data_IF_320111563811
#
_entry.id   IF_320111563811
#
_cell.length_a   1.000
_cell.length_b   1.000
_cell.length_c   1.000
_cell.angle_alpha   90.00
_cell.angle_beta   90.00
_cell.angle_gamma   90.00
#
_symmetry.space_group_name_H-M   'P 1'
#
loop_
_entity.id
_entity.type
_entity.pdbx_description
1 polymer ?
#
# COMPACT_ATOMS: atom_id res chain seq x y z
N UNK A 1 30.37 7.14 48.73
CA UNK A 1 30.59 9.02 49.28
C UNK A 1 30.62 9.56 47.62
N UNK A 2 32.12 10.23 47.34
CA UNK A 2 32.38 10.72 45.87
C UNK A 2 31.97 9.84 44.95
N UNK A 3 31.71 8.72 44.40
CA UNK A 3 31.91 7.56 43.53
C UNK A 3 30.37 7.67 43.14
N UNK A 4 29.32 7.52 44.68
CA UNK A 4 27.93 7.54 44.40
C UNK A 4 27.48 8.63 43.96
N UNK A 5 27.61 10.08 44.72
CA UNK A 5 27.09 11.13 44.20
C UNK A 5 27.47 11.59 42.71
N UNK A 6 28.52 11.37 42.40
CA UNK A 6 28.55 11.79 40.64
C UNK A 6 27.77 10.69 39.90
N UNK A 7 27.97 9.48 40.08
CA UNK A 7 26.49 8.28 39.96
C UNK A 7 25.11 9.20 39.79
N UNK A 8 24.87 9.43 40.66
CA UNK A 8 23.47 10.48 41.25
C UNK A 8 23.34 11.51 39.91
N UNK A 9 24.48 12.20 39.99
CA UNK A 9 24.29 13.73 39.61
C UNK A 9 24.61 12.79 37.65
N UNK A 10 25.14 11.83 37.38
CA UNK A 10 25.33 11.43 36.38
C UNK A 10 23.73 11.05 35.26
N UNK A 11 22.81 10.43 36.34
CA UNK A 11 21.49 9.90 36.25
C UNK A 11 20.98 11.41 36.07
N UNK A 12 20.81 12.19 37.11
CA UNK A 12 19.98 13.48 36.83
C UNK A 12 20.14 14.23 35.46
N UNK A 13 21.56 14.18 35.03
CA UNK A 13 22.15 14.84 33.90
C UNK A 13 21.16 14.26 33.05
N UNK A 14 21.57 13.03 32.46
CA UNK A 14 20.92 12.03 31.64
C UNK A 14 19.17 12.15 31.74
N UNK A 15 18.62 12.09 32.69
CA UNK A 15 17.04 12.88 33.00
C UNK A 15 16.68 13.82 32.45
N UNK A 16 17.62 14.80 32.06
CA UNK A 16 17.70 16.55 31.89
C UNK A 16 17.45 16.46 30.21
N UNK A 17 18.70 16.13 29.76
CA UNK A 17 18.73 15.42 28.43
C UNK A 17 17.65 14.87 27.75
N UNK A 18 17.01 14.15 28.49
CA UNK A 18 16.28 12.81 27.70
C UNK A 18 14.88 14.01 27.65
N UNK A 19 14.90 14.41 28.95
CA UNK A 19 13.39 15.81 28.59
C UNK A 19 13.87 16.61 27.86
N UNK A 20 14.62 17.02 27.38
CA UNK A 20 15.32 18.09 26.42
C UNK A 20 14.41 17.39 25.09
N UNK A 21 14.72 16.10 25.08
CA UNK A 21 13.69 15.66 23.80
C UNK A 21 12.28 15.95 22.86
N UNK A 22 11.56 16.00 24.23
CA UNK A 22 10.90 16.65 24.24
C UNK A 22 10.66 18.74 23.90
N UNK A 23 11.51 18.93 23.56
CA UNK A 23 11.58 20.40 23.35
C UNK A 23 10.94 21.10 21.98
N UNK A 24 10.02 21.88 22.09
CA UNK A 24 9.86 22.33 20.92
C UNK A 24 10.53 22.59 19.48
N UNK A 25 11.64 22.69 19.42
CA UNK A 25 12.64 23.67 18.73
C UNK A 25 12.77 21.92 18.10
N UNK A 26 12.59 21.36 16.93
CA UNK A 26 13.25 20.13 16.48
C UNK A 26 15.15 19.99 16.50
N UNK A 27 15.68 21.39 16.26
CA UNK A 27 16.86 21.15 16.17
C UNK A 27 17.87 20.81 18.04
N UNK A 28 17.13 21.47 18.68
CA UNK A 28 17.49 21.39 19.94
C UNK A 28 17.07 19.66 20.16
N UNK A 29 15.81 19.40 20.15
CA UNK A 29 15.30 18.07 20.15
C UNK A 29 16.25 16.90 19.78
N UNK A 30 16.73 17.27 18.73
CA UNK A 30 17.70 16.27 17.65
C UNK A 30 19.33 16.33 18.76
N UNK A 31 19.49 18.00 18.87
CA UNK A 31 20.81 17.70 19.16
C UNK A 31 20.95 16.82 21.44
N UNK A 32 19.71 17.23 21.65
CA UNK A 32 19.35 16.40 22.93
C UNK A 32 19.47 14.83 22.55
N UNK A 33 19.09 14.50 21.66
CA UNK A 33 18.92 12.76 21.06
C UNK A 33 20.40 12.57 20.77
N UNK A 34 21.00 12.86 19.85
CA UNK A 34 22.46 13.04 19.66
C UNK A 34 23.31 13.03 20.87
N UNK A 35 23.07 13.92 21.95
CA UNK A 35 23.87 13.65 23.25
C UNK A 35 23.60 12.55 23.98
N UNK A 36 22.30 12.20 23.90
CA UNK A 36 22.12 11.16 24.85
C UNK A 36 22.63 9.66 24.79
N UNK A 37 22.28 9.47 23.06
CA UNK A 37 23.25 8.23 22.70
C UNK A 37 24.93 8.31 22.57
N UNK A 38 24.90 9.68 22.00
CA UNK A 38 26.87 9.50 22.72
C UNK A 38 27.29 9.40 24.17
N UNK A 39 26.36 9.92 24.89
CA UNK A 39 26.58 9.42 26.60
C UNK A 39 26.62 7.96 26.45
N UNK A 40 25.17 7.13 26.09
CA UNK A 40 25.25 5.92 26.08
C UNK A 40 26.44 5.22 25.85
N UNK A 41 26.85 5.67 24.03
CA UNK A 41 27.95 4.68 23.85
C UNK A 41 29.16 5.36 24.86
N UNK A 42 29.13 6.49 24.96
CA UNK A 42 30.59 6.73 25.87
C UNK A 42 30.66 5.63 27.23
N UNK A 43 29.31 5.32 27.82
CA UNK A 43 29.07 4.88 28.98
C UNK A 43 29.50 3.03 28.96
N UNK A 44 29.49 2.36 27.42
CA UNK A 44 29.10 1.11 26.98
C UNK A 44 30.87 1.08 26.76
N UNK A 45 31.73 1.90 26.56
CA UNK A 45 33.15 2.24 26.25
C UNK A 45 33.85 2.07 27.89
N UNK A 46 33.17 2.90 28.54
CA UNK A 46 34.19 3.11 29.92
C UNK A 46 32.62 2.92 31.12
N UNK A 47 32.64 1.72 31.94
CA UNK A 47 31.25 0.78 32.03
C UNK A 47 31.42 1.93 33.65
N UNK A 48 30.25 2.59 34.38
CA UNK A 48 30.16 3.04 35.76
C UNK A 48 30.81 1.92 36.81
N UNK A 49 30.18 0.68 36.16
CA UNK A 49 30.65 -0.28 37.14
C UNK A 49 31.38 -1.64 36.16
N UNK A 50 32.18 -2.22 36.78
CA UNK A 50 32.99 -3.27 36.01
C UNK A 50 32.13 -4.61 35.47
N UNK A 51 31.27 -4.65 36.11
CA UNK A 51 30.16 -5.76 36.18
C UNK A 51 28.85 -5.09 35.40
N UNK A 52 28.58 -4.42 34.81
CA UNK A 52 27.56 -3.59 34.30
C UNK A 52 27.26 -3.91 33.31
N UNK A 53 26.47 -4.32 32.51
CA UNK A 53 26.47 -5.14 31.02
C UNK A 53 25.58 -3.46 30.65
N UNK A 54 25.39 -3.71 29.71
CA UNK A 54 24.48 -2.47 28.44
C UNK A 54 23.39 -1.78 29.30
N UNK A 55 23.70 -0.47 29.25
CA UNK A 55 22.55 0.74 30.01
C UNK A 55 21.02 0.33 29.27
N UNK A 56 20.28 -0.51 29.78
CA UNK A 56 19.30 -1.22 28.94
C UNK A 56 18.22 -0.08 29.01
N UNK A 57 18.52 -0.13 30.84
CA UNK A 57 17.04 1.10 31.49
C UNK A 57 17.32 2.66 30.78
N UNK A 58 18.49 3.20 30.45
CA UNK A 58 19.05 4.64 30.24
C UNK A 58 18.06 4.43 28.34
N UNK A 59 18.45 3.39 27.54
CA UNK A 59 17.97 3.14 26.68
C UNK A 59 16.17 3.57 26.29
N UNK A 60 15.87 2.39 27.11
CA UNK A 60 14.74 2.44 27.10
C UNK A 60 13.95 3.78 27.78
N UNK A 61 14.00 4.67 28.72
CA UNK A 61 14.10 5.78 28.87
C UNK A 61 13.91 7.03 27.44
N UNK A 62 14.96 6.84 26.74
CA UNK A 62 15.28 7.37 25.32
C UNK A 62 14.02 7.45 24.33
N UNK A 63 14.44 5.56 24.54
CA UNK A 63 13.22 5.11 23.45
C UNK A 63 11.35 5.50 24.26
N UNK A 64 11.29 5.75 25.20
CA UNK A 64 9.90 6.71 25.64
C UNK A 64 9.90 7.58 25.64
N UNK A 65 11.00 8.41 25.79
CA UNK A 65 10.55 10.14 25.14
C UNK A 65 10.56 10.40 23.41
N UNK A 66 10.41 9.38 22.68
CA UNK A 66 10.10 9.21 21.52
C UNK A 66 9.05 8.99 21.33
N UNK A 67 8.30 7.99 22.25
CA UNK A 67 6.33 7.82 22.21
C UNK A 67 6.28 8.76 22.94
N UNK A 68 5.30 10.47 23.03
CA UNK A 68 4.77 10.93 23.59
C UNK A 68 3.68 10.89 23.25
N UNK A 69 2.26 10.90 23.51
CA UNK A 69 1.62 10.34 23.43
C UNK A 69 0.29 11.87 23.23
N UNK A 70 0.75 12.71 22.73
CA UNK A 70 0.27 14.39 22.64
C UNK A 70 0.46 14.77 21.29
N UNK A 71 1.40 14.49 20.82
CA UNK A 71 1.89 15.14 20.03
C UNK A 71 2.94 13.99 18.49
N UNK A 72 2.55 14.17 17.52
CA UNK A 72 3.54 13.21 16.93
C UNK A 72 5.15 13.78 16.79
N UNK A 73 5.79 13.09 16.60
CA UNK A 73 7.32 12.86 16.65
C UNK A 73 8.18 12.59 15.51
N UNK A 74 7.43 12.59 14.34
CA UNK A 74 8.21 11.77 13.38
C UNK A 74 9.86 12.29 12.74
N UNK A 75 10.07 13.40 13.22
CA UNK A 75 10.86 14.04 12.97
C UNK A 75 12.39 13.18 13.70
N UNK A 76 12.10 13.42 15.13
CA UNK A 76 12.92 12.86 15.93
C UNK A 76 13.46 11.23 15.81
N UNK A 77 12.46 10.61 15.26
CA UNK A 77 12.39 9.23 14.95
C UNK A 77 13.07 8.89 13.62
N UNK A 78 12.71 9.89 12.53
CA UNK A 78 13.78 10.03 11.53
C UNK A 78 15.24 10.23 12.04
N UNK A 79 15.71 10.87 12.66
CA UNK A 79 16.76 11.67 13.24
C UNK A 79 17.18 10.08 14.11
N UNK A 80 16.33 9.22 14.88
CA UNK A 80 16.75 8.33 15.47
C UNK A 80 17.06 7.36 14.64
N UNK A 81 16.37 7.11 13.55
CA UNK A 81 17.00 5.99 12.48
C UNK A 81 18.38 6.04 11.95
N UNK A 82 18.93 7.50 11.64
CA UNK A 82 20.04 7.14 10.90
C UNK A 82 21.16 6.56 12.04
N UNK A 83 20.64 5.93 13.74
CA UNK A 83 21.48 5.30 14.46
C UNK A 83 21.15 3.90 14.07
N UNK A 84 19.82 3.58 13.23
CA UNK A 84 19.43 2.45 13.52
C UNK A 84 20.07 1.11 12.04
N UNK A 85 21.24 1.84 11.69
CA UNK A 85 21.95 1.43 10.80
C UNK A 85 22.77 0.44 11.40
N UNK A 86 23.78 1.06 12.55
CA UNK A 86 24.38 -0.03 13.24
C UNK A 86 23.31 -1.14 13.72
N UNK A 87 24.49 -1.90 14.03
CA UNK A 87 23.80 -3.44 14.66
C UNK A 87 23.61 -3.68 15.96
N UNK A 88 24.46 -3.12 16.65
CA UNK A 88 24.11 -3.53 17.88
C UNK A 88 22.96 -2.35 18.75
N UNK A 89 22.60 -1.01 18.26
CA UNK A 89 21.54 -0.34 18.45
C UNK A 89 20.52 -0.68 17.81
N UNK A 90 20.65 -1.69 16.82
CA UNK A 90 18.96 -2.44 16.30
C UNK A 90 18.87 -3.50 17.68
N UNK A 91 19.90 -4.75 18.14
CA UNK A 91 19.95 -5.66 18.93
C UNK A 91 19.25 -4.80 20.33
N UNK A 92 19.88 -3.85 20.84
CA UNK A 92 18.98 -3.51 22.10
C UNK A 92 17.85 -2.88 21.57
N UNK A 93 17.85 -2.39 20.68
CA UNK A 93 16.63 -1.67 20.56
C UNK A 93 15.40 -2.69 20.36
N UNK A 94 15.43 -3.73 20.01
CA UNK A 94 14.59 -4.99 19.49
C UNK A 94 14.97 -5.83 21.07
N UNK A 95 15.67 -5.55 22.06
CA UNK A 95 15.82 -6.12 23.10
C UNK A 95 14.82 -4.99 24.26
N UNK A 96 14.42 -3.87 24.22
CA UNK A 96 13.83 -2.77 24.61
C UNK A 96 12.46 -3.33 24.06
N UNK A 97 12.04 -2.95 22.84
CA UNK A 97 10.84 -3.06 22.17
C UNK A 97 9.74 -3.34 23.08
N UNK A 98 9.60 -4.87 23.37
CA UNK A 98 8.16 -4.92 24.24
C UNK A 98 7.72 -4.72 25.79
N UNK A 99 8.85 -4.07 26.10
CA UNK A 99 8.25 -3.31 27.22
C UNK A 99 8.33 -1.66 27.00
N UNK A 100 8.37 -1.69 25.80
CA UNK A 100 7.89 -0.05 25.64
C UNK A 100 6.13 -0.41 25.25
N UNK A 101 5.66 -1.57 24.91
CA UNK A 101 4.46 -1.69 23.81
C UNK A 101 3.21 -2.06 25.31
N UNK A 102 2.55 -1.08 25.74
CA UNK A 102 1.52 -1.19 26.65
C UNK A 102 0.57 -1.86 26.27
N UNK A 103 0.63 -3.42 27.72
CA UNK A 103 -0.20 -4.58 27.69
C UNK A 103 -1.94 -4.54 28.67
N UNK A 104 -1.74 -3.62 28.93
CA UNK A 104 -2.60 -3.66 30.52
C UNK A 104 -3.99 -2.72 29.90
N UNK A 105 -3.07 -1.35 29.16
CA UNK A 105 -4.56 -0.29 28.66
C UNK A 105 -4.01 -0.31 27.00
N UNK A 106 -5.20 0.09 26.52
CA UNK A 106 -5.22 0.30 24.78
C UNK A 106 -4.49 1.83 24.86
N UNK A 107 -3.14 2.20 23.98
CA UNK A 107 -2.84 3.58 24.06
C UNK A 107 -3.76 4.41 23.45
N UNK A 108 -3.40 5.67 23.59
CA UNK A 108 -3.82 6.50 22.75
C UNK A 108 -3.62 6.79 21.15
N UNK A 109 -4.54 7.30 20.22
CA UNK A 109 -4.40 7.04 18.55
C UNK A 109 -2.37 7.73 18.15
N UNK A 110 -2.46 9.04 18.94
CA UNK A 110 -0.95 9.09 18.51
C UNK A 110 0.19 8.51 18.94
N UNK A 111 -0.02 7.96 20.30
CA UNK A 111 0.98 7.09 20.94
C UNK A 111 1.20 5.80 20.01
N UNK A 112 -0.36 4.98 19.70
CA UNK A 112 0.04 4.14 18.55
C UNK A 112 0.62 4.38 17.06
N UNK A 113 0.30 5.99 16.40
CA UNK A 113 1.32 5.89 15.30
C UNK A 113 2.66 6.16 15.67
N UNK A 114 3.10 7.03 16.54
CA UNK A 114 4.61 7.27 16.73
C UNK A 114 5.17 6.01 17.28
N UNK A 115 4.23 5.14 17.97
CA UNK A 115 5.42 3.74 18.07
C UNK A 115 4.86 2.78 16.72
N UNK A 116 4.16 3.05 15.83
CA UNK A 116 4.43 2.34 14.46
C UNK A 116 5.31 2.80 13.77
N UNK A 117 5.68 4.27 13.91
CA UNK A 117 6.84 4.88 13.32
C UNK A 117 8.08 4.60 13.57
N UNK A 118 8.36 4.27 14.94
CA UNK A 118 9.55 3.86 15.58
C UNK A 118 9.83 2.77 15.35
N UNK A 119 8.44 1.67 15.29
CA UNK A 119 8.77 -0.17 14.93
C UNK A 119 9.30 0.05 13.10
N UNK A 120 8.55 0.74 12.69
CA UNK A 120 9.44 0.61 11.04
C UNK A 120 10.79 1.63 10.77
N UNK A 121 10.65 2.48 11.97
CA UNK A 121 12.37 2.74 11.66
C UNK A 121 13.57 1.69 12.22
N UNK A 122 13.72 1.03 13.02
CA UNK A 122 13.75 -0.36 13.21
C UNK A 122 13.85 -1.07 12.67
N UNK A 123 15.19 -1.54 11.81
CA UNK A 123 16.33 -2.29 10.88
C UNK A 123 15.21 -4.00 11.33
N UNK A 124 14.82 -4.60 10.15
CA UNK A 124 14.14 -5.90 10.47
C UNK A 124 15.06 -6.79 9.54
N UNK A 125 15.34 -7.80 10.15
CA UNK A 125 15.96 -9.23 9.33
C UNK A 125 17.40 -8.57 8.46
N UNK A 126 18.13 -10.24 7.67
CA UNK A 126 19.41 -10.45 7.37
C UNK A 126 19.81 -9.16 6.56
N UNK A 127 19.78 -7.93 6.19
CA UNK A 127 20.06 -6.69 5.83
C UNK A 127 21.19 -6.08 6.89
N UNK A 128 21.11 -6.35 7.77
CA UNK A 128 22.01 -5.92 8.80
C UNK A 128 23.41 -7.03 8.94
N UNK A 129 23.35 -8.15 8.18
CA UNK A 129 24.21 -8.93 8.40
C UNK A 129 25.59 -8.41 7.66
N UNK A 130 25.47 -7.44 6.76
CA UNK A 130 26.66 -6.80 5.76
C UNK A 130 27.71 -6.60 7.42
N UNK A 131 28.92 -6.00 7.01
CA UNK A 131 29.79 -5.54 8.06
C UNK A 131 29.40 -4.20 8.50
N UNK A 132 28.58 -3.88 9.33
CA UNK A 132 28.11 -2.22 9.55
C UNK A 132 29.00 -1.93 11.07
N UNK A 133 29.99 -0.74 11.08
CA UNK A 133 30.83 -0.63 12.51
C UNK A 133 29.90 -0.38 13.26
N UNK A 134 30.54 -1.01 14.44
CA UNK A 134 29.24 -0.54 15.82
C UNK A 134 29.71 0.48 16.49
N UNK A 135 28.71 1.16 16.66
CA UNK A 135 28.57 2.27 17.28
C UNK A 135 28.88 2.44 18.57
N UNK A 136 27.95 1.34 19.70
CA UNK A 136 28.09 1.23 20.75
C UNK A 136 29.40 0.24 21.41
N UNK A 137 30.12 0.21 19.81
CA UNK A 137 31.22 -0.40 20.86
C UNK A 137 31.47 -1.88 21.36
N UNK A 138 30.26 -2.64 21.30
CA UNK A 138 30.25 -3.90 21.73
C UNK A 138 30.11 -4.80 21.18
N UNK A 139 31.01 -5.85 21.26
CA UNK A 139 31.48 -6.86 19.99
C UNK A 139 29.87 -7.86 20.52
N UNK A 140 29.18 -7.93 19.75
CA UNK A 140 27.78 -9.26 19.84
C UNK A 140 28.47 -10.07 19.69
N UNK A 141 29.20 -11.23 19.96
CA UNK A 141 29.49 -12.51 19.77
C UNK A 141 28.10 -13.06 19.12
N UNK A 142 27.99 -13.33 17.83
CA UNK A 142 27.17 -13.92 17.08
C UNK A 142 25.59 -13.61 17.15
N UNK A 143 25.18 -12.56 16.67
CA UNK A 143 23.53 -12.31 16.88
C UNK A 143 22.97 -13.45 16.42
N UNK A 144 22.31 -13.85 17.52
CA UNK A 144 21.40 -14.69 17.30
C UNK A 144 19.91 -14.22 16.65
N UNK A 145 19.51 -14.19 15.71
CA UNK A 145 18.52 -14.01 14.74
C UNK A 145 16.81 -14.82 15.46
N UNK A 146 17.31 -15.69 16.03
CA UNK A 146 15.92 -16.39 16.36
C UNK A 146 15.57 -15.50 18.08
N UNK A 147 16.51 -14.78 18.95
CA UNK A 147 16.30 -13.73 19.59
C UNK A 147 15.70 -12.87 19.37
N UNK A 148 16.22 -11.89 18.25
CA UNK A 148 15.65 -10.90 17.74
C UNK A 148 14.10 -11.20 17.66
N UNK A 149 14.15 -12.05 16.51
CA UNK A 149 13.10 -12.53 15.98
C UNK A 149 11.51 -13.02 17.14
N UNK A 150 11.65 -13.54 18.09
CA UNK A 150 11.16 -13.82 19.44
C UNK A 150 10.79 -12.56 19.94
N UNK A 151 11.72 -11.42 20.13
CA UNK A 151 11.34 -9.72 20.72
C UNK A 151 9.97 -9.30 19.49
N UNK A 152 10.75 -9.58 18.48
CA UNK A 152 9.53 -8.89 17.16
C UNK A 152 8.01 -9.74 17.01
N UNK A 153 8.17 -10.90 17.35
CA UNK A 153 6.76 -11.89 17.53
C UNK A 153 5.86 -11.05 18.77
N UNK A 154 6.75 -11.04 19.98
CA UNK A 154 5.92 -10.63 21.37
C UNK A 154 5.91 -9.30 21.50
N UNK A 155 6.38 -8.09 20.93
CA UNK A 155 5.84 -6.88 20.36
C UNK A 155 4.58 -6.52 19.43
N UNK A 156 5.04 -7.69 18.34
CA UNK A 156 3.38 -7.46 17.26
C UNK A 156 2.69 -8.31 17.85
N UNK A 157 2.22 -8.74 18.81
CA UNK A 157 0.82 -9.58 19.61
C UNK A 157 0.61 -8.40 20.36
N UNK A 158 1.56 -7.64 21.05
CA UNK A 158 0.74 -6.55 21.68
C UNK A 158 -0.01 -5.90 20.86
N UNK A 159 1.15 -4.98 19.75
CA UNK A 159 0.14 -4.07 18.87
C UNK A 159 -1.09 -4.60 17.93
N UNK A 160 -1.52 -6.10 18.08
CA UNK A 160 -2.26 -6.13 17.37
C UNK A 160 -3.80 -6.45 18.45
N UNK A 161 -3.36 -6.20 19.62
CA UNK A 161 -4.41 -6.24 20.55
C UNK A 161 -4.85 -4.40 20.59
N UNK A 162 -4.19 -3.98 20.09
CA UNK A 162 -4.59 -1.89 20.19
C UNK A 162 -5.81 -1.73 19.86
N UNK A 163 -6.39 -1.44 19.39
CA UNK A 163 -7.45 -0.02 18.82
C UNK A 163 -7.00 0.79 18.00
N UNK A 164 -7.31 0.54 16.37
CA UNK A 164 -6.55 1.78 15.67
C UNK A 164 -7.58 2.19 14.97
N UNK A 165 -7.38 3.30 14.95
CA UNK A 165 -7.99 4.48 14.05
C UNK A 165 -7.89 3.94 12.52
N UNK A 166 -8.50 4.57 12.06
CA UNK A 166 -7.67 4.56 9.75
C UNK A 166 -6.78 4.68 9.90
N UNK A 167 -5.91 5.64 10.38
CA UNK A 167 -4.53 5.91 9.95
C UNK A 167 -3.55 4.83 10.48
N UNK A 168 -3.69 4.95 11.37
CA UNK A 168 -2.79 3.71 12.04
C UNK A 168 -3.20 2.27 11.47
N UNK A 169 -4.37 1.63 11.30
CA UNK A 169 -4.72 0.45 10.89
C UNK A 169 -3.73 0.43 9.41
N UNK A 170 -4.13 1.36 8.05
CA UNK A 170 -3.24 1.63 7.33
C UNK A 170 -1.71 1.34 7.11
N UNK A 171 -1.03 2.18 8.38
CA UNK A 171 0.09 1.83 8.67
C UNK A 171 0.87 0.63 9.31
N UNK A 172 0.12 -0.40 10.05
CA UNK A 172 0.50 -1.86 10.31
C UNK A 172 0.07 -2.18 9.16
N UNK A 173 -0.88 -2.49 8.63
CA UNK A 173 -0.84 -3.40 7.38
C UNK A 173 0.02 -2.78 6.23
N UNK A 174 0.75 -1.59 5.94
CA UNK A 174 1.49 -1.35 5.04
C UNK A 174 2.81 -2.40 5.61
N UNK A 175 3.19 -1.85 6.99
CA UNK A 175 4.13 -2.30 7.81
C UNK A 175 4.09 -3.80 8.46
N UNK A 176 2.79 -4.92 8.01
CA UNK A 176 2.66 -6.08 8.39
C UNK A 176 3.25 -6.69 6.92
N UNK A 177 2.76 -5.88 5.52
CA UNK A 177 2.72 -6.50 4.36
C UNK A 177 4.70 -6.48 3.94
N UNK A 178 5.51 -5.56 4.55
CA UNK A 178 6.05 -4.83 3.38
C UNK A 178 7.57 -5.90 4.67
N UNK A 179 7.64 -5.60 6.11
CA UNK A 179 8.66 -5.88 6.99
C UNK A 179 8.30 -7.10 7.57
N UNK A 180 7.50 -7.36 8.52
CA UNK A 180 6.55 -7.97 9.51
C UNK A 180 6.63 -9.36 9.59
N UNK A 181 5.31 -9.48 8.02
CA UNK A 181 5.26 -10.88 7.92
C UNK A 181 5.92 -12.38 7.23
N UNK A 182 7.14 -11.76 7.04
CA UNK A 182 8.77 -12.66 6.77
C UNK A 182 9.22 -13.35 8.42
N UNK A 183 8.60 -12.08 9.31
CA UNK A 183 9.78 -12.62 10.64
C UNK A 183 8.53 -13.52 11.71
N UNK A 184 7.23 -13.84 11.57
CA UNK A 184 6.18 -14.14 12.00
C UNK A 184 6.09 -15.85 12.22
N UNK A 185 6.70 -16.53 13.70
CA UNK A 185 6.72 -17.51 13.98
C UNK A 185 5.10 -18.42 13.21
N UNK A 186 3.63 -17.76 13.43
CA UNK A 186 2.48 -18.38 12.99
C UNK A 186 1.88 -17.17 12.10
N UNK A 187 2.03 -16.89 10.90
CA UNK A 187 1.45 -15.78 9.69
C UNK A 187 0.34 -16.28 9.77
N UNK A 188 -0.36 -18.02 9.82
CA UNK A 188 -1.69 -18.06 9.73
C UNK A 188 -3.06 -17.30 10.92
N UNK A 189 -2.62 -16.68 12.16
CA UNK A 189 -3.10 -16.25 13.09
C UNK A 189 -3.43 -14.89 12.52
N UNK A 190 -2.79 -14.74 11.83
CA UNK A 190 -3.34 -12.82 10.93
C UNK A 190 -4.55 -13.41 10.56
N UNK A 191 -5.23 -14.12 10.14
CA UNK A 191 -5.96 -14.65 8.90
C UNK A 191 -7.30 -13.82 9.38
N UNK A 192 -7.84 -13.96 10.39
CA UNK A 192 -8.97 -13.36 11.42
C UNK A 192 -8.81 -11.51 10.89
N UNK A 193 -7.60 -11.49 11.56
CA UNK A 193 -7.32 -10.11 11.58
C UNK A 193 -7.28 -9.24 10.25
N UNK A 194 -6.74 -10.18 9.05
CA UNK A 194 -6.65 -9.88 7.62
C UNK A 194 -7.90 -9.74 7.01
N UNK A 195 -9.13 -10.65 7.65
CA UNK A 195 -10.42 -10.94 7.14
C UNK A 195 -11.83 -9.74 7.54
N UNK A 196 -11.08 -9.26 8.84
CA UNK A 196 -11.94 -8.10 9.49
C UNK A 196 -11.48 -6.94 8.56
N UNK A 197 -10.50 -6.80 8.34
CA UNK A 197 -9.86 -5.72 7.93
C UNK A 197 -10.15 -5.36 6.30
N UNK A 198 -10.59 -6.84 5.68
CA UNK A 198 -11.37 -6.89 4.47
C UNK A 198 -12.35 -6.14 4.28
N UNK A 199 -13.11 -6.29 5.49
CA UNK A 199 -14.68 -5.89 5.46
C UNK A 199 -15.04 -4.51 5.78
N UNK A 200 -13.68 -3.92 6.56
CA UNK A 200 -14.05 -2.38 6.48
C UNK A 200 -14.22 -1.71 5.56
N UNK A 201 -12.85 -1.78 3.91
CA UNK A 201 -13.29 -1.08 2.28
C UNK A 201 -12.30 0.02 2.99
N UNK A 202 -12.72 0.10 1.25
CA UNK A 202 -11.60 1.73 1.07
C UNK A 202 -10.13 1.21 1.20
N UNK A 203 -9.01 1.49 1.34
CA UNK A 203 -7.93 1.23 1.45
C UNK A 203 -7.31 0.52 1.84
N UNK A 204 -7.89 0.08 3.15
CA UNK A 204 -7.38 -0.94 4.17
C UNK A 204 -8.07 -2.20 3.50
N UNK A 205 -9.29 -2.50 2.77
CA UNK A 205 -9.38 -3.90 1.95
C UNK A 205 -8.48 -4.13 1.14
N UNK A 206 -7.93 -3.28 0.50
CA UNK A 206 -7.11 -3.28 -0.92
C UNK A 206 -5.57 -3.88 -0.26
N UNK A 207 -5.49 -3.27 1.16
CA UNK A 207 -3.68 -3.70 1.73
C UNK A 207 -4.13 -5.36 2.62
N UNK A 208 -5.20 -5.27 3.04
CA UNK A 208 -5.33 -6.77 3.76
C UNK A 208 -5.70 -7.66 2.48
N UNK A 209 -6.34 -7.52 1.40
CA UNK A 209 -6.07 -8.80 0.03
C UNK A 209 -4.83 -9.14 -0.45
N UNK A 210 -3.49 -8.36 -0.04
CA UNK A 210 -2.90 -8.57 -0.16
C UNK A 210 -1.90 -9.46 0.58
N UNK A 211 -2.42 -8.92 1.95
CA UNK A 211 -1.62 -9.77 2.81
C UNK A 211 -2.34 -11.49 2.81
N UNK A 212 -3.50 -11.57 2.46
CA UNK A 212 -4.68 -12.67 2.30
C UNK A 212 -3.92 -13.12 0.84
N UNK A 213 -3.68 -12.58 0.03
CA UNK A 213 -2.55 -12.96 -1.00
C UNK A 213 -1.60 -13.81 -0.45
N UNK A 214 -0.55 -13.38 0.13
CA UNK A 214 0.65 -13.68 0.55
C UNK A 214 0.35 -15.04 1.54
N UNK A 215 -0.51 -15.16 2.31
CA UNK A 215 -0.91 -16.20 2.85
C UNK A 215 -1.53 -17.62 2.32
N UNK A 216 -2.23 -17.24 1.37
CA UNK A 216 -2.79 -17.88 0.12
C UNK A 216 -0.98 -18.80 0.04
N UNK A 217 -0.54 -17.84 -1.58
CA UNK A 217 1.07 -18.25 -1.85
C UNK A 217 1.47 -19.26 -1.30
N UNK A 218 1.90 -18.43 0.31
CA UNK A 218 3.07 -18.67 1.09
C UNK A 218 2.61 -20.01 2.24
N UNK A 219 1.79 -19.86 2.15
CA UNK A 219 0.78 -20.81 3.72
C UNK A 219 0.05 -21.63 3.36
N UNK A 220 -0.26 -21.53 1.88
CA UNK A 220 -1.66 -22.73 1.57
C UNK A 220 -2.67 -22.41 2.00
N UNK A 221 -3.30 -21.03 2.42
CA UNK A 221 -4.32 -20.86 2.88
C UNK A 221 -5.57 -20.89 2.36
N UNK A 222 -6.76 -21.80 2.68
CA UNK A 222 -8.03 -21.61 1.27
C UNK A 222 -9.06 -20.43 2.18
N UNK A 223 -9.32 -19.66 0.89
CA UNK A 223 -10.25 -18.22 1.72
C UNK A 223 -11.13 -19.05 0.59
N UNK A 224 -12.11 -19.01 1.61
CA UNK A 224 -14.20 -19.57 1.03
C UNK A 224 -14.13 -18.13 0.34
N UNK A 225 -14.11 -17.98 -0.75
CA UNK A 225 -15.39 -16.93 -1.49
C UNK A 225 -14.34 -15.78 -2.06
N UNK A 226 -12.66 -15.87 -1.88
CA UNK A 226 -11.82 -14.73 -2.08
C UNK A 226 -12.32 -13.75 -3.52
N UNK A 227 -12.69 -15.04 -4.92
CA UNK A 227 -13.29 -14.02 -5.93
C UNK A 227 -14.94 -12.98 -5.56
N UNK A 228 -15.44 -14.22 -4.92
CA UNK A 228 -16.98 -12.56 -4.89
C UNK A 228 -16.39 -11.46 -4.29
N UNK A 229 -15.28 -11.70 -3.40
CA UNK A 229 -14.92 -10.43 -2.59
C UNK A 229 -13.83 -9.36 -3.41
N UNK A 230 -13.15 -9.88 -4.33
CA UNK A 230 -12.35 -9.02 -5.02
C UNK A 230 -12.87 -8.62 -6.39
N UNK A 231 -14.52 -9.66 -6.40
CA UNK A 231 -15.03 -8.86 -7.43
C UNK A 231 -16.33 -7.61 -6.82
N UNK A 232 -16.49 -7.63 -5.44
CA UNK A 232 -16.60 -6.71 -5.37
C UNK A 232 -16.47 -5.58 -4.64
N UNK A 233 -15.15 -5.51 -4.47
CA UNK A 233 -13.78 -4.27 -4.49
C UNK A 233 -14.01 -3.66 -5.43
N UNK A 234 -14.23 -4.14 -7.15
CA UNK A 234 -14.28 -3.50 -8.37
C UNK A 234 -15.74 -2.23 -8.53
N UNK A 235 -15.34 -1.12 -7.69
CA UNK A 235 -16.55 -0.24 -7.51
C UNK A 235 -16.20 0.63 -8.27
N UNK A 236 -16.72 1.68 -8.56
CA UNK A 236 -16.11 3.28 -9.26
C UNK A 236 -14.91 3.64 -7.90
N UNK A 237 -15.16 3.77 -7.30
CA UNK A 237 -14.50 4.03 -5.75
C UNK A 237 -13.34 3.84 -6.35
N UNK A 238 -12.64 2.91 -6.55
CA UNK A 238 -11.23 2.15 -6.89
C UNK A 238 -10.43 3.16 -8.21
N UNK A 239 -11.15 4.40 -8.65
CA UNK A 239 -10.41 4.98 -9.61
C UNK A 239 -9.93 6.06 -8.48
N UNK A 240 -10.33 6.61 -7.41
CA UNK A 240 -9.71 7.40 -6.51
C UNK A 240 -8.75 7.06 -5.41
N UNK A 241 -8.77 5.57 -5.30
CA UNK A 241 -7.94 4.82 -4.61
C UNK A 241 -6.10 5.02 -4.76
N UNK A 242 -5.71 5.50 -3.90
CA UNK A 242 -4.03 5.16 -3.79
C UNK A 242 -3.23 4.16 -4.41
N UNK A 243 -4.07 3.04 -4.01
CA UNK A 243 -3.34 1.67 -4.31
C UNK A 243 -3.99 0.85 -5.17
N UNK A 244 -4.53 1.43 -6.36
CA UNK A 244 -5.44 0.53 -7.13
C UNK A 244 -4.21 -0.07 -8.27
N UNK A 245 -2.99 0.61 -8.41
CA UNK A 245 -2.44 -0.17 -9.44
C UNK A 245 -1.90 -1.60 -8.64
N UNK A 246 -1.76 -1.73 -7.34
CA UNK A 246 -1.65 -2.67 -6.83
C UNK A 246 -2.65 -3.95 -6.87
N UNK A 247 -3.86 -3.74 -6.40
CA UNK A 247 -5.27 -3.93 -6.77
C UNK A 247 -5.53 -5.05 -8.25
N UNK A 248 -5.39 -3.77 -9.32
CA UNK A 248 -4.69 -4.53 -10.58
C UNK A 248 -4.35 -5.79 -10.68
N UNK A 249 -2.71 -5.18 -10.55
CA UNK A 249 -1.88 -6.71 -10.18
C UNK A 249 -2.20 -7.57 -9.05
N UNK A 250 -2.97 -7.70 -8.27
CA UNK A 250 -3.36 -8.99 -7.64
C UNK A 250 -4.59 -9.91 -8.31
N UNK A 251 -5.11 -8.77 -8.76
CA UNK A 251 -6.33 -9.15 -9.63
C UNK A 251 -6.01 -10.04 -11.06
N UNK A 252 -4.89 -9.80 -11.31
CA UNK A 252 -3.84 -10.59 -12.67
C UNK A 252 -3.31 -11.72 -12.02
N UNK A 253 -2.71 -11.55 -11.03
CA UNK A 253 -2.34 -13.31 -10.65
C UNK A 253 -3.55 -13.90 -10.15
N UNK A 254 -4.61 -13.48 -9.21
CA UNK A 254 -5.57 -14.46 -9.46
C UNK A 254 -6.24 -15.09 -10.00
N UNK A 255 -6.56 -13.63 -11.85
CA UNK A 255 -7.49 -14.29 -12.36
C UNK A 255 -6.49 -14.92 -13.64
N UNK A 256 -4.87 -15.34 -13.36
CA UNK A 256 -4.25 -15.90 -14.35
C UNK A 256 -4.64 -17.70 -13.83
N UNK A 257 -5.32 -17.98 -12.44
CA UNK A 257 -5.71 -19.21 -12.37
C UNK A 257 -6.09 -20.33 -13.34
N UNK A 258 -5.66 -20.87 -13.94
CA UNK A 258 -6.07 -22.20 -14.92
C UNK A 258 -7.44 -22.87 -14.19
N UNK A 259 -7.63 -23.01 -13.14
CA UNK A 259 -9.25 -23.75 -12.39
C UNK A 259 -10.46 -23.07 -12.19
N UNK A 260 -10.39 -21.33 -13.30
CA UNK A 260 -11.14 -20.74 -13.05
C UNK A 260 -12.55 -20.71 -13.52
N UNK A 261 -13.77 -20.98 -13.66
CA UNK A 261 -15.04 -21.09 -13.84
C UNK A 261 -15.17 -19.85 -15.54
N UNK A 262 -15.54 -20.54 -15.90
CA UNK A 262 -15.63 -19.16 -17.49
C UNK A 262 -16.49 -18.39 -17.22
N UNK A 263 -17.66 -18.20 -16.01
CA UNK A 263 -18.82 -17.49 -15.80
C UNK A 263 -17.89 -16.74 -14.95
N UNK A 264 -17.30 -17.05 -14.32
CA UNK A 264 -16.20 -15.61 -13.15
C UNK A 264 -15.36 -15.29 -14.02
N UNK A 265 -14.85 -15.55 -14.62
CA UNK A 265 -13.90 -14.77 -15.56
C UNK A 265 -14.60 -13.51 -16.37
N UNK A 266 -15.69 -13.81 -16.64
CA UNK A 266 -16.81 -12.95 -17.61
C UNK A 266 -17.39 -12.46 -16.92
N UNK A 267 -17.68 -12.70 -15.62
CA UNK A 267 -18.11 -11.29 -14.88
C UNK A 267 -17.51 -10.19 -14.59
N UNK A 268 -15.98 -10.67 -14.19
CA UNK A 268 -15.05 -9.49 -13.95
C UNK A 268 -14.84 -8.33 -15.55
N UNK A 269 -14.81 -9.38 -16.70
CA UNK A 269 -14.77 -8.64 -17.84
C UNK A 269 -15.83 -7.60 -18.22
N UNK A 270 -16.91 -8.04 -17.91
CA UNK A 270 -17.90 -7.28 -17.84
C UNK A 270 -18.35 -6.10 -17.12
N UNK A 271 -18.11 -6.68 -16.01
CA UNK A 271 -17.75 -5.24 -15.08
C UNK A 271 -16.71 -5.07 -14.90
N UNK A 272 -15.66 -4.79 -15.45
CA UNK A 272 -14.41 -3.87 -15.75
C UNK A 272 -15.00 -3.35 -17.17
N UNK A 273 -15.93 -3.94 -17.89
CA UNK A 273 -16.48 -3.28 -19.04
C UNK A 273 -17.24 -1.83 -19.11
N UNK A 274 -18.35 -1.92 -17.71
CA UNK A 274 -18.74 -1.17 -17.51
C UNK A 274 -18.38 0.24 -17.01
N UNK A 275 -17.38 -0.48 -15.57
CA UNK A 275 -16.53 0.54 -14.95
C UNK A 275 -15.57 1.64 -16.06
N UNK A 276 -14.99 1.03 -17.06
CA UNK A 276 -14.03 1.50 -18.17
C UNK A 276 -15.01 2.71 -18.30
N UNK A 277 -16.19 2.87 -18.86
CA UNK A 277 -17.20 3.77 -19.15
C UNK A 277 -17.54 5.45 -18.02
N UNK A 278 -16.93 5.01 -16.83
CA UNK A 278 -16.76 6.08 -16.11
C UNK A 278 -15.33 6.42 -15.49
N UNK A 279 -14.37 5.53 -16.14
CA UNK A 279 -13.34 5.49 -15.50
C UNK A 279 -12.35 6.92 -15.93
N UNK A 280 -11.37 7.31 -15.09
CA UNK A 280 -10.32 8.06 -16.24
C UNK A 280 -9.65 7.81 -17.34
N UNK A 281 -8.98 8.56 -18.31
CA UNK A 281 -8.39 8.15 -19.22
C UNK A 281 -7.40 7.14 -18.99
N UNK A 282 -6.44 6.94 -17.96
CA UNK A 282 -5.65 6.35 -17.86
C UNK A 282 -6.12 5.00 -17.25
N UNK A 283 -7.25 5.02 -16.48
CA UNK A 283 -7.22 3.51 -16.06
C UNK A 283 -8.01 2.82 -16.97
N UNK A 284 -8.94 3.85 -18.52
CA UNK A 284 -9.44 2.72 -19.05
C UNK A 284 -8.73 2.40 -20.07
N UNK A 285 -7.28 2.65 -20.17
CA UNK A 285 -6.30 1.79 -20.82
C UNK A 285 -5.93 0.51 -20.24
N UNK A 286 -5.46 1.04 -18.77
CA UNK A 286 -5.02 -0.49 -17.99
C UNK A 286 -6.65 -1.50 -17.74
N UNK A 287 -7.51 -0.67 -17.71
CA UNK A 287 -8.69 -1.98 -18.08
C UNK A 287 -8.53 -2.43 -18.96
N UNK A 288 -8.73 -1.87 -20.46
CA UNK A 288 -8.94 -2.64 -21.63
C UNK A 288 -7.92 -3.59 -21.79
N UNK A 289 -6.51 -3.14 -21.10
CA UNK A 289 -5.57 -4.20 -21.67
C UNK A 289 -6.02 -5.30 -20.67
N UNK A 290 -6.71 -5.05 -19.09
CA UNK A 290 -6.35 -6.28 -18.71
C UNK A 290 -7.50 -7.40 -19.00
N UNK A 291 -8.99 -6.98 -18.87
CA UNK A 291 -10.11 -7.15 -20.11
C UNK A 291 -9.47 -7.98 -21.16
N UNK A 292 -8.18 -7.32 -22.13
CA UNK A 292 -8.03 -8.42 -23.47
C UNK A 292 -7.13 -9.55 -23.29
N UNK A 293 -6.18 -9.22 -21.66
CA UNK A 293 -5.57 -10.35 -21.23
C UNK A 293 -6.08 -11.58 -20.74
N UNK A 294 -7.39 -11.30 -19.84
CA UNK A 294 -8.22 -12.15 -19.48
C UNK A 294 -9.10 -12.80 -20.82
N UNK A 295 -9.40 -12.30 -21.95
CA UNK A 295 -9.87 -13.13 -23.03
C UNK A 295 -8.97 -13.83 -24.04
N UNK A 296 -7.94 -13.09 -23.95
CA UNK A 296 -6.96 -13.88 -24.53
C UNK A 296 -6.44 -15.83 -23.11
N UNK A 297 -6.18 -15.25 -22.62
CA UNK A 297 -5.81 -16.57 -21.46
C UNK A 297 -7.32 -17.50 -21.60
N UNK A 298 -8.44 -16.87 -21.78
CA UNK A 298 -9.92 -18.08 -21.80
C UNK A 298 -10.42 -17.47 -23.11
N UNK A 299 -10.34 -18.32 -24.22
CA UNK A 299 -10.86 -17.89 -25.14
C UNK A 299 -12.35 -18.10 -25.37
N UNK A 300 -13.02 -18.89 -24.58
CA UNK A 300 -14.29 -19.08 -24.62
C UNK A 300 -14.98 -17.75 -24.58
N UNK A 301 -14.39 -16.70 -23.93
CA UNK A 301 -14.93 -15.45 -23.44
C UNK A 301 -14.73 -14.10 -24.78
N UNK A 302 -14.62 -15.05 -26.11
CA UNK A 302 -14.72 -14.59 -27.53
C UNK A 302 -16.01 -14.22 -27.39
N UNK A 303 -16.72 -15.27 -27.48
CA UNK A 303 -18.51 -14.65 -27.72
C UNK A 303 -19.04 -13.65 -26.70
N UNK A 304 -18.33 -13.30 -25.92
CA UNK A 304 -18.88 -11.96 -25.61
C UNK A 304 -18.45 -10.45 -26.74
N UNK A 305 -17.89 -10.59 -27.50
CA UNK A 305 -17.15 -9.74 -28.78
C UNK A 305 -18.01 -10.64 -29.98
N UNK A 306 -18.25 -11.83 -29.96
CA UNK A 306 -18.69 -12.20 -31.51
C UNK A 306 -19.83 -13.59 -30.86
N UNK A 307 -20.97 -13.18 -30.59
CA UNK A 307 -22.21 -13.95 -30.03
C UNK A 307 -22.31 -15.13 -31.31
N UNK A 308 -21.91 -16.70 -30.93
CA UNK A 308 -22.36 -17.37 -31.79
C UNK A 308 -23.26 -17.82 -33.39
N UNK A 309 -24.86 -17.33 -32.45
CA UNK A 309 -26.03 -17.19 -33.19
C UNK A 309 -26.16 -16.06 -33.77
N UNK A 310 -25.35 -14.54 -32.86
CA UNK A 310 -26.03 -13.26 -33.70
C UNK A 310 -27.16 -13.10 -33.41
N UNK A 311 -27.80 -12.23 -33.32
CA UNK A 311 -29.12 -11.40 -33.05
C UNK A 311 -29.26 -10.04 -32.45
N UNK A 312 -30.27 -9.76 -32.29
CA UNK A 312 -30.46 -8.52 -31.54
C UNK A 312 -30.98 -8.83 -30.20
N UNK A 313 -30.61 -8.25 -29.23
CA UNK A 313 -31.00 -8.48 -27.89
C UNK A 313 -31.86 -7.02 -27.62
N UNK A 314 -32.58 -7.60 -27.14
CA UNK A 314 -33.65 -6.44 -26.52
C UNK A 314 -32.88 -5.35 -25.17
N UNK A 315 -32.82 -6.84 -24.32
CA UNK A 315 -32.09 -6.00 -22.90
C UNK A 315 -30.61 -6.64 -22.56
N UNK A 316 -29.84 -6.16 -21.71
CA UNK A 316 -28.23 -6.79 -21.79
C UNK A 316 -28.53 -7.69 -20.36
N UNK A 317 -28.69 -9.09 -20.38
CA UNK A 317 -28.82 -10.04 -19.45
C UNK A 317 -27.91 -9.65 -18.13
N UNK A 318 -26.68 -9.02 -18.10
CA UNK A 318 -26.19 -8.94 -16.86
C UNK A 318 -26.25 -7.43 -16.08
N UNK A 319 -26.09 -8.00 -14.84
CA UNK A 319 -27.02 -7.62 -13.48
C UNK A 319 -25.46 -7.00 -13.04
N UNK A 320 -25.26 -5.65 -12.34
CA UNK A 320 -24.34 -4.90 -12.38
C UNK A 320 -23.81 -5.53 -10.67
N UNK A 321 -25.48 -5.42 -9.96
CA UNK A 321 -25.31 -4.84 -8.47
C UNK A 321 -25.10 -6.28 -7.65
N UNK A 322 -25.01 -7.65 -8.45
CA UNK A 322 -24.97 -8.59 -7.76
C UNK A 322 -23.40 -8.90 -7.44
N UNK A 323 -23.07 -9.21 -6.07
CA UNK A 323 -22.48 -9.42 -5.62
C UNK A 323 -21.51 -11.19 -5.77
N UNK A 324 -22.33 -12.09 -5.97
CA UNK A 324 -21.69 -13.11 -6.69
C UNK A 324 -21.81 -12.96 -7.91
N UNK A 325 -20.00 -13.44 -8.37
CA UNK A 325 -20.07 -13.06 -10.06
C UNK A 325 -20.53 -14.21 -10.84
N UNK A 326 -20.50 -15.17 -10.31
CA UNK A 326 -21.07 -16.85 -11.32
C UNK A 326 -22.76 -16.02 -11.55
N UNK A 327 -23.44 -15.44 -10.64
CA UNK A 327 -25.37 -15.03 -10.71
C UNK A 327 -25.13 -14.04 -11.61
N UNK A 328 -24.21 -13.27 -11.91
CA UNK A 328 -24.14 -11.44 -12.47
C UNK A 328 -24.62 -12.14 -14.52
N UNK A 329 -24.65 -13.82 -14.56
CA UNK A 329 -25.52 -13.86 -16.41
C UNK A 329 -24.29 -13.20 -17.04
N UNK A 330 -22.99 -12.60 -16.44
CA UNK A 330 -22.08 -12.21 -17.44
C UNK A 330 -21.80 -12.75 -18.58
N UNK A 331 -22.03 -13.97 -19.06
CA UNK A 331 -21.81 -14.93 -20.19
C UNK A 331 -22.58 -14.55 -21.36
N UNK A 332 -23.82 -14.63 -20.78
CA UNK A 332 -25.06 -14.18 -21.90
C UNK A 332 -25.04 -12.69 -22.16
N UNK A 333 -24.54 -11.84 -22.03
CA UNK A 333 -24.44 -10.65 -22.27
C UNK A 333 -23.10 -10.37 -23.34
N UNK A 334 -23.00 -9.34 -24.25
CA UNK A 334 -22.10 -8.54 -24.92
C UNK A 334 -21.45 -7.45 -24.39
N UNK A 335 -20.15 -7.16 -24.91
CA UNK A 335 -19.10 -5.94 -24.79
C UNK A 335 -19.75 -5.04 -25.69
N UNK A 336 -20.29 -4.06 -25.25
CA UNK A 336 -20.86 -2.90 -26.26
C UNK A 336 -19.90 -1.73 -25.35
N UNK A 337 -19.56 -1.46 -24.04
CA UNK A 337 -18.81 -1.05 -23.81
C UNK A 337 -17.67 -0.54 -24.51
N UNK A 338 -17.19 -1.80 -24.46
CA UNK A 338 -15.85 -1.56 -25.36
C UNK A 338 -16.13 -1.01 -26.64
N UNK A 339 -16.53 -0.96 -27.48
CA UNK A 339 -17.30 -1.01 -28.23
C UNK A 339 -17.45 0.53 -28.61
N UNK A 340 -17.98 1.05 -27.56
CA UNK A 340 -18.51 2.18 -27.43
C UNK A 340 -17.28 3.07 -27.11
N UNK A 341 -15.82 2.66 -26.89
CA UNK A 341 -14.70 3.08 -26.00
C UNK A 341 -13.90 3.35 -27.71
N UNK A 342 -14.13 2.68 -28.63
CA UNK A 342 -13.46 3.09 -29.91
C UNK A 342 -13.73 4.18 -30.39
N UNK A 343 -14.83 4.78 -30.10
CA UNK A 343 -14.79 6.41 -30.38
C UNK A 343 -14.51 7.60 -29.61
N UNK A 344 -13.74 6.83 -28.69
CA UNK A 344 -13.30 7.91 -27.34
C UNK A 344 -12.48 9.09 -27.77
N UNK A 345 -12.86 10.20 -27.15
CA UNK A 345 -11.94 11.29 -27.58
C UNK A 345 -10.75 11.09 -27.87
N UNK A 346 -9.59 10.84 -26.74
CA UNK A 346 -8.41 10.16 -26.89
C UNK A 346 -8.12 9.98 -27.66
N UNK A 347 -7.38 9.77 -28.45
CA UNK A 347 -6.82 8.69 -29.31
C UNK A 347 -5.57 7.25 -29.11
N UNK A 348 -5.30 7.22 -27.72
CA UNK A 348 -4.73 6.35 -27.09
C UNK A 348 -5.81 5.46 -26.71
N UNK A 349 -6.75 5.75 -26.18
CA UNK A 349 -8.31 4.56 -25.55
C UNK A 349 -9.29 4.54 -26.86
N UNK A 350 -8.78 4.76 -27.82
CA UNK A 350 -9.46 4.23 -28.87
C UNK A 350 -8.96 3.41 -29.54
N UNK A 351 -7.46 3.61 -29.58
CA UNK A 351 -6.51 2.65 -30.53
C UNK A 351 -6.59 1.05 -29.03
N UNK A 352 -6.34 1.52 -27.69
CA UNK A 352 -6.55 0.20 -26.80
C UNK A 352 -7.87 -0.55 -27.15
N UNK A 353 -9.33 0.20 -27.29
CA UNK A 353 -10.24 -0.16 -27.53
C UNK A 353 -10.17 -1.09 -29.33
N UNK A 354 -9.64 -0.76 -29.91
CA UNK A 354 -9.38 -1.15 -31.22
C UNK A 354 -9.25 -3.37 -31.27
N UNK A 355 -8.77 -3.56 -29.70
CA UNK A 355 -8.30 -4.90 -30.08
C UNK A 355 -9.53 -5.75 -30.25
N UNK A 356 -10.76 -5.58 -29.92
CA UNK A 356 -12.07 -6.31 -30.12
C UNK A 356 -12.40 -6.33 -31.50
N UNK A 357 -11.69 -5.39 -32.44
CA UNK A 357 -11.79 -5.44 -34.33
C UNK A 357 -10.70 -6.09 -34.92
N UNK A 358 -10.04 -6.36 -33.76
CA UNK A 358 -8.31 -6.83 -34.64
C UNK A 358 -8.23 -7.94 -34.53
N UNK A 359 -7.25 -8.99 -34.80
CA UNK A 359 -6.94 -10.07 -34.23
C UNK A 359 -5.85 -9.70 -33.25
N UNK A 360 -6.14 -10.89 -31.72
CA UNK A 360 -5.69 -10.32 -30.52
C UNK A 360 -3.94 -11.09 -30.89
N UNK A 361 -2.56 -9.96 -30.12
CA UNK A 361 -1.66 -10.50 -30.62
C UNK A 361 -0.91 -11.88 -29.91
N UNK A 362 -0.25 -12.79 -30.23
CA UNK A 362 0.47 -13.57 -30.06
C UNK A 362 0.70 -13.67 -28.24
N UNK A 363 1.14 -12.57 -27.74
CA UNK A 363 1.65 -12.51 -26.39
C UNK A 363 0.82 -11.50 -25.76
N UNK A 364 0.31 -11.46 -24.33
CA UNK A 364 0.13 -10.87 -23.35
C UNK A 364 0.15 -9.06 -23.26
N UNK A 365 -0.59 -8.14 -23.15
CA UNK A 365 0.21 -7.40 -23.06
C UNK A 365 0.68 -6.98 -21.92
N UNK A 366 2.10 -6.62 -21.62
CA UNK A 366 2.64 -6.24 -19.99
C UNK A 366 1.80 -4.96 -19.38
N UNK A 367 1.02 -5.76 -18.50
CA UNK A 367 0.04 -4.55 -17.37
C UNK A 367 1.01 -3.98 -16.36
N UNK A 368 2.26 -4.23 -16.68
CA UNK A 368 3.39 -3.11 -15.64
C UNK A 368 3.76 -1.74 -15.58
N UNK A 369 3.43 -1.76 -16.92
CA UNK A 369 4.53 -0.50 -17.93
C UNK A 369 3.16 0.43 -17.79
N UNK A 370 1.85 -0.29 -17.52
CA UNK A 370 0.55 0.41 -17.82
C UNK A 370 -0.33 1.28 -17.04
N UNK A 371 0.16 0.33 -15.26
CA UNK A 371 -0.10 1.04 -14.13
C UNK A 371 0.53 2.09 -13.95
N UNK A 372 1.62 1.84 -14.02
CA UNK A 372 2.58 3.41 -13.55
C UNK A 372 2.09 4.85 -14.16
N UNK A 373 1.17 4.75 -15.27
CA UNK A 373 0.73 5.95 -16.07
C UNK A 373 -0.09 6.69 -15.64
N UNK A 374 0.04 8.12 -14.90
CA UNK A 374 -0.88 8.76 -14.27
C UNK A 374 -1.19 9.72 -15.35
N UNK A 375 -1.97 10.55 -15.03
CA UNK A 375 -2.70 11.60 -15.88
C UNK A 375 -2.02 12.63 -17.13
N UNK A 376 -0.48 13.20 -15.72
CA UNK A 376 -0.02 13.94 -16.18
C UNK A 376 1.13 13.75 -17.14
N UNK A 377 1.07 12.36 -17.06
CA UNK A 377 2.32 11.60 -18.04
C UNK A 377 1.69 11.59 -19.39
N UNK A 378 0.30 10.96 -19.55
CA UNK A 378 -0.43 11.41 -20.87
C UNK A 378 -0.23 12.82 -21.65
N UNK A 379 -0.36 14.08 -20.55
CA UNK A 379 -0.35 15.46 -21.06
C UNK A 379 1.34 15.69 -21.14
N UNK A 380 2.07 14.79 -20.95
CA UNK A 380 3.27 15.52 -21.12
C UNK A 380 4.05 14.76 -22.08
N UNK A 381 3.23 13.34 -22.18
CA UNK A 381 3.60 12.83 -23.73
C UNK A 381 3.09 13.34 -25.10
N UNK A 382 1.43 14.42 -24.98
CA UNK A 382 1.23 15.21 -25.73
C UNK A 382 1.94 16.66 -25.86
N UNK A 383 2.70 17.01 -24.86
CA UNK A 383 3.42 18.41 -24.95
C UNK A 383 4.70 17.90 -25.51
N UNK A 384 5.34 16.63 -25.44
CA UNK A 384 6.41 16.55 -26.24
C UNK A 384 6.57 16.12 -27.61
N UNK A 385 5.21 16.04 -27.91
CA UNK A 385 5.04 15.46 -29.63
C UNK A 385 5.04 16.31 -30.35
N UNK A 386 6.07 16.23 -31.23
CA UNK A 386 6.84 17.52 -32.31
C UNK A 386 5.99 16.88 -33.96
N UNK A 387 4.60 17.68 -33.48
CA UNK A 387 3.80 17.25 -35.09
C UNK A 387 4.61 18.24 -35.93
N UNK A 388 4.63 17.66 -37.20
CA UNK A 388 5.18 18.09 -38.39
C UNK A 388 3.83 18.95 -39.30
N UNK A 389 2.77 18.45 -39.10
CA UNK A 389 1.72 18.74 -39.73
C UNK A 389 0.51 19.42 -38.93
N UNK A 390 0.25 20.54 -39.25
CA UNK A 390 -1.07 20.96 -38.48
C UNK A 390 -2.22 20.88 -39.52
N UNK A 391 -3.32 20.81 -39.61
CA UNK A 391 -4.68 21.24 -39.69
C UNK A 391 -5.33 22.21 -39.32
N UNK A 392 -5.69 22.96 -39.65
CA UNK A 392 -6.38 23.83 -39.28
C UNK A 392 -7.84 23.21 -39.91
N UNK A 393 -9.13 23.97 -39.76
CA UNK A 393 -10.41 24.13 -39.92
C UNK A 393 -10.87 24.76 -40.97
N UNK A 394 -10.91 24.59 -42.49
CA UNK A 394 -11.38 25.52 -43.07
C UNK A 394 -12.27 26.07 -43.25
N UNK A 395 -13.21 25.69 -42.67
CA UNK A 395 -14.76 26.22 -42.05
C UNK A 395 -14.76 27.18 -41.39
N UNK A 396 -15.23 28.40 -41.36
CA UNK A 396 -14.99 29.68 -40.66
C UNK A 396 -16.54 30.03 -39.53
N UNK A 397 -15.98 29.75 -38.50
CA UNK A 397 -17.69 29.41 -37.76
C UNK A 397 -18.30 30.67 -37.93
N UNK A 398 -19.58 31.10 -38.65
CA UNK A 398 -20.12 32.38 -38.87
C UNK A 398 -20.29 32.96 -37.26
N UNK A 399 -20.60 32.99 -36.50
CA UNK A 399 -20.66 33.45 -35.41
C UNK A 399 -19.55 32.67 -34.15
N UNK A 400 -19.50 33.07 -32.84
CA UNK A 400 -18.65 32.81 -31.65
C UNK A 400 -20.20 31.92 -30.66
N UNK A 401 -21.47 32.32 -31.05
CA UNK A 401 -22.41 32.15 -30.12
C UNK A 401 -23.47 31.46 -30.33
N UNK A 402 -23.90 31.78 -31.70
CA UNK A 402 -25.24 31.04 -32.45
C UNK A 402 -25.18 29.52 -32.76
N UNK A 403 -25.79 28.71 -31.92
CA UNK A 403 -26.17 27.32 -31.88
C UNK A 403 -25.42 26.37 -32.50
N UNK A 404 -24.71 25.69 -32.01
CA UNK A 404 -24.29 24.21 -31.96
C UNK A 404 -25.49 23.76 -31.97
N UNK A 405 -25.42 23.04 -33.81
CA UNK A 405 -26.46 21.85 -33.68
C UNK A 405 -27.42 20.93 -33.02
N UNK A 406 -28.25 21.39 -32.35
CA UNK A 406 -29.25 20.06 -31.34
C UNK A 406 -28.68 19.83 -30.15
N UNK A 407 -27.78 20.44 -29.69
CA UNK A 407 -27.09 20.23 -28.14
C UNK A 407 -27.81 21.22 -26.89
N UNK A 408 -28.55 19.69 -26.55
CA UNK A 408 -29.21 20.35 -24.70
C UNK A 408 -28.36 21.30 -23.95
N UNK A 409 -26.81 21.23 -24.07
CA UNK A 409 -26.18 21.69 -23.43
C UNK A 409 -26.25 23.36 -23.53
N UNK A 410 -26.31 23.93 -24.47
CA UNK A 410 -26.64 25.49 -25.43
C UNK A 410 -28.04 26.32 -24.78
N UNK A 411 -28.83 25.55 -24.04
CA UNK A 411 -30.00 25.99 -23.33
C UNK A 411 -29.59 26.71 -21.96
N UNK A 412 -28.61 26.14 -21.84
CA UNK A 412 -28.13 26.98 -20.62
C UNK A 412 -27.20 27.65 -20.17
N UNK A 413 -26.42 27.92 -21.06
CA UNK A 413 -25.58 29.08 -21.44
C UNK A 413 -26.21 30.52 -22.08
N UNK A 414 -27.24 31.04 -21.55
CA UNK A 414 -27.46 32.48 -21.34
C UNK A 414 -27.06 33.11 -20.53
N UNK A 415 -25.44 33.49 -20.79
CA UNK A 415 -24.89 34.73 -19.93
C UNK A 415 -25.41 35.87 -20.49
N UNK A 416 -26.01 37.25 -20.14
CA UNK A 416 -26.36 37.68 -19.85
C UNK A 416 -26.05 38.97 -21.26
#
# INVERSE_FOLDING_TARGET
GHKQWLQSQYKEVFSAIVEGCGHERPTESALALATAMKLIAAECQSPLEPTAGFPLAKLKHLLQSLLPSDRPNANLISRFQEYTVHQDVVYFCWKVMPSLAPKEFAPNSQFVQNFLALFSAVCFGKEFLEETPCFLCIELQQMDYAYIRKHINKTWSCIMNWKHDEVSHRQLLVLLLEKVLIHLDKPVLLTDFLMDSLDVGGAISLLALQGIFVLIQQHNLTYPNIYEKLYSMFEPEIFHAKFKARLFYLADIFLSSSHLPEGLVAAFVKRLARLALIAPPQDIVIILRFIGNLIMRHPALKRLIFHPNGGEVSQDPFIMDERDPIKSNALDSSLWEVATLQSHVLPSVATAARFISNPFPSVEWDLASVLEINENDIFDKEISKKSKEFALNLERPASMFLYCGGEKSSQYWKLF
#
